data_IF_261736474168
#
_entry.id   IF_261736474168
#
_cell.length_a   1.000
_cell.length_b   1.000
_cell.length_c   1.000
_cell.angle_alpha   90.00
_cell.angle_beta   90.00
_cell.angle_gamma   90.00
#
_symmetry.space_group_name_H-M   'P 1'
#
loop_
_entity.id
_entity.type
_entity.pdbx_description
1 polymer ?
#
# COMPACT_ATOMS: atom_id res chain seq x y z
N UNK A 1 26.99 9.26 -4.00
CA UNK A 1 25.69 9.33 -4.23
C UNK A 1 24.40 9.82 -3.83
N UNK A 2 24.04 10.88 -4.22
CA UNK A 2 22.37 11.58 -3.49
C UNK A 2 21.77 10.56 -3.78
N UNK A 3 20.70 9.91 -3.38
CA UNK A 3 19.35 9.70 -3.23
C UNK A 3 18.29 10.49 -2.54
N UNK A 4 17.77 11.14 -3.92
CA UNK A 4 16.83 12.28 -3.66
C UNK A 4 15.74 12.15 -2.58
N UNK A 5 15.40 12.98 -2.07
CA UNK A 5 14.75 13.14 -0.75
C UNK A 5 13.31 13.08 -1.81
N UNK A 6 12.38 11.85 -2.02
CA UNK A 6 11.46 11.57 -2.66
C UNK A 6 10.20 13.58 -1.87
N UNK A 7 10.77 14.39 -2.07
CA UNK A 7 9.33 15.63 -1.38
C UNK A 7 8.56 15.41 -2.49
N UNK A 8 7.44 14.40 -1.89
CA UNK A 8 5.79 14.58 -2.39
C UNK A 8 5.09 15.90 -1.98
N UNK A 9 4.84 16.47 -3.23
CA UNK A 9 4.55 18.23 -3.12
C UNK A 9 3.64 18.13 -2.51
N UNK A 10 2.71 18.89 -1.60
CA UNK A 10 1.65 19.10 -0.55
C UNK A 10 0.42 19.28 -1.37
N UNK A 11 0.47 19.36 -3.01
CA UNK A 11 -0.79 19.11 -3.71
C UNK A 11 -1.32 18.51 -4.17
N UNK A 12 -0.53 17.13 -4.20
CA UNK A 12 -0.90 15.66 -4.85
C UNK A 12 -2.04 14.79 -4.18
N UNK A 13 -2.31 15.40 -2.43
CA UNK A 13 -2.94 14.43 -1.95
C UNK A 13 -4.73 15.22 -2.55
N UNK A 14 -5.12 15.55 -3.98
CA UNK A 14 -6.20 15.34 -4.86
C UNK A 14 -6.97 13.76 -4.15
N UNK A 15 -7.97 14.01 -3.32
CA UNK A 15 -8.95 13.21 -2.86
C UNK A 15 -9.88 12.93 -4.21
N UNK A 16 -8.89 11.53 -4.99
CA UNK A 16 -9.46 10.76 -5.45
C UNK A 16 -9.37 9.58 -4.81
N UNK A 17 -10.88 9.02 -4.36
CA UNK A 17 -10.71 7.67 -3.51
C UNK A 17 -10.28 6.47 -4.38
N UNK A 18 -9.09 6.94 -5.10
CA UNK A 18 -8.90 5.72 -5.95
C UNK A 18 -8.27 4.76 -4.63
N UNK A 19 -8.80 3.47 -4.94
CA UNK A 19 -8.36 2.11 -3.96
C UNK A 19 -6.78 2.41 -3.82
N UNK A 20 -6.74 2.99 -2.59
CA UNK A 20 -5.06 2.51 -2.22
C UNK A 20 -5.39 0.88 -2.14
N UNK A 21 -4.96 -0.18 -2.49
CA UNK A 21 -4.42 -1.44 -2.78
C UNK A 21 -3.69 -1.44 -1.17
N UNK A 22 -3.53 -1.67 -0.28
CA UNK A 22 -2.72 -1.86 1.27
C UNK A 22 -1.85 -2.52 0.33
N UNK A 23 -0.43 -1.07 0.18
CA UNK A 23 0.76 -1.59 -0.28
C UNK A 23 1.74 -1.50 0.66
N UNK A 24 2.33 -2.56 0.41
CA UNK A 24 3.46 -3.08 1.43
C UNK A 24 5.08 -1.56 1.20
N UNK A 25 4.28 -0.75 0.58
CA UNK A 25 5.15 -0.01 0.61
C UNK A 25 5.88 1.09 1.53
N UNK A 26 5.29 1.15 2.98
CA UNK A 26 5.53 1.89 3.90
C UNK A 26 7.04 0.73 4.11
N UNK A 27 6.97 -0.15 4.90
CA UNK A 27 7.38 -1.34 5.24
C UNK A 27 8.95 -1.95 4.28
N UNK A 28 8.17 -1.73 2.65
CA UNK A 28 9.58 -2.13 1.80
C UNK A 28 10.84 -0.42 1.98
N UNK A 29 10.16 0.50 2.39
CA UNK A 29 10.78 1.73 2.35
C UNK A 29 12.07 1.82 3.96
N UNK A 30 11.17 1.15 4.81
CA UNK A 30 11.87 0.94 6.21
C UNK A 30 12.53 -0.13 5.87
N UNK A 31 12.53 -1.38 5.35
CA UNK A 31 13.39 -2.11 4.89
C UNK A 31 14.68 -1.46 4.21
N UNK A 32 14.20 -1.01 2.82
CA UNK A 32 15.34 -0.42 2.40
C UNK A 32 16.46 0.41 2.91
N UNK A 33 15.46 2.02 4.09
CA UNK A 33 16.09 2.20 5.05
C UNK A 33 17.28 1.68 5.95
N UNK A 34 17.03 0.21 6.91
CA UNK A 34 17.11 -0.24 7.58
C UNK A 34 18.46 -0.57 6.96
N UNK A 35 18.74 -1.28 5.68
CA UNK A 35 19.93 -1.80 4.96
C UNK A 35 20.70 -0.89 4.25
N UNK A 36 20.43 0.60 4.22
CA UNK A 36 21.20 1.51 3.71
C UNK A 36 21.99 2.16 5.35
N UNK A 37 21.29 1.89 6.55
CA UNK A 37 21.91 2.44 7.08
C UNK A 37 23.26 1.30 7.76
N UNK A 38 22.85 -0.51 8.21
CA UNK A 38 23.45 -1.27 8.46
C UNK A 38 24.63 -2.03 7.55
N UNK A 39 24.99 -0.58 5.90
CA UNK A 39 26.02 -1.41 5.32
C UNK A 39 25.56 -3.03 4.44
N UNK A 40 24.56 -2.85 3.84
CA UNK A 40 23.35 -3.57 3.19
C UNK A 40 23.57 -5.21 4.06
N UNK A 41 23.58 -5.50 5.35
CA UNK A 41 23.36 -6.17 6.02
C UNK A 41 22.00 -6.75 6.37
N UNK A 42 21.70 -7.70 6.08
CA UNK A 42 20.57 -8.16 5.99
C UNK A 42 20.02 -8.63 7.57
N UNK A 43 20.88 -8.81 8.24
CA UNK A 43 20.78 -9.61 9.28
C UNK A 43 20.29 -8.69 10.12
N UNK A 44 20.98 -7.30 11.10
CA UNK A 44 20.55 -6.40 11.15
C UNK A 44 19.26 -5.65 10.83
N UNK A 45 18.83 -6.15 9.83
CA UNK A 45 17.37 -5.43 9.39
C UNK A 45 16.33 -6.40 9.62
N UNK A 46 16.54 -7.51 10.42
CA UNK A 46 15.83 -8.59 10.45
C UNK A 46 14.14 -8.42 11.09
N UNK A 47 14.05 -7.36 11.74
CA UNK A 47 12.68 -6.56 11.95
C UNK A 47 12.04 -5.80 10.92
N UNK A 48 12.68 -5.04 10.14
CA UNK A 48 11.61 -4.40 9.02
C UNK A 48 11.54 -5.92 8.07
N UNK A 49 12.39 -6.44 7.62
CA UNK A 49 12.41 -7.66 6.96
C UNK A 49 11.15 -9.03 6.85
N UNK A 50 10.71 -8.88 8.76
CA UNK A 50 9.69 -9.57 9.15
C UNK A 50 8.29 -9.07 8.65
N UNK A 51 8.17 -7.27 9.16
CA UNK A 51 7.76 -6.87 9.04
C UNK A 51 7.17 -6.71 7.77
N UNK A 52 8.08 -6.59 6.45
CA UNK A 52 7.65 -6.54 5.28
C UNK A 52 7.27 -7.87 4.82
N UNK A 53 7.54 -8.97 5.65
CA UNK A 53 7.00 -10.13 5.05
C UNK A 53 5.56 -10.41 5.22
N UNK A 54 5.22 -9.74 6.74
CA UNK A 54 3.55 -9.93 7.43
C UNK A 54 2.99 -9.03 6.26
N UNK A 55 3.25 -7.56 6.30
CA UNK A 55 2.40 -7.07 5.27
C UNK A 55 2.24 -7.88 3.99
N UNK A 56 3.11 -8.55 3.06
CA UNK A 56 3.28 -9.51 2.16
C UNK A 56 2.49 -10.31 2.01
N UNK A 57 1.91 -11.08 3.04
CA UNK A 57 1.21 -12.13 3.44
C UNK A 57 -0.42 -11.65 3.82
N UNK A 58 -0.49 -10.38 4.23
CA UNK A 58 -1.85 -9.96 4.64
C UNK A 58 -2.24 -9.11 3.32
N UNK A 59 -1.29 -9.07 2.27
CA UNK A 59 -2.10 -8.47 1.01
C UNK A 59 -3.21 -9.96 -0.05
N UNK A 60 -2.42 -10.45 0.37
CA UNK A 60 -3.43 -11.88 -0.54
C UNK A 60 -4.69 -12.16 0.46
N UNK A 61 -5.05 -11.85 1.01
CA UNK A 61 -6.01 -12.67 2.09
C UNK A 61 -7.89 -11.84 2.10
N UNK A 62 -7.59 -10.38 1.33
CA UNK A 62 -8.67 -9.78 1.35
C UNK A 62 -9.50 -9.73 0.12
N UNK A 63 -9.92 -10.47 -0.26
CA UNK A 63 -11.16 -10.55 -1.31
C UNK A 63 -12.45 -9.60 -0.87
N UNK A 64 -12.72 -8.29 -1.35
CA UNK A 64 -13.76 -7.52 -1.11
C UNK A 64 -14.88 -8.42 -1.44
N UNK A 65 -15.88 -8.06 -0.26
CA UNK A 65 -17.43 -8.52 -0.43
C UNK A 65 -17.66 -7.76 -1.63
N UNK A 66 -18.82 -8.47 -2.11
CA UNK A 66 -19.09 -8.14 -3.84
C UNK A 66 -20.30 -7.19 -3.07
N UNK A 67 -20.35 -5.83 -3.86
CA UNK A 67 -20.95 -4.89 -3.47
C UNK A 67 -22.43 -4.88 -4.92
N UNK A 68 -23.79 -5.14 -4.36
CA UNK A 68 -24.61 -5.26 -4.72
C UNK A 68 -25.29 -3.46 -5.42
N UNK A 69 -24.27 -2.58 -5.36
CA UNK A 69 -24.67 -1.24 -6.10
C UNK A 69 -25.44 -1.33 -7.19
N UNK A 70 -24.70 -1.86 -8.23
CA UNK A 70 -25.52 -2.03 -9.75
C UNK A 70 -26.49 -2.86 -9.73
N UNK A 71 -26.74 -3.62 -9.21
CA UNK A 71 -28.06 -4.19 -8.75
C UNK A 71 -29.40 -3.33 -8.11
N UNK A 72 -28.91 -2.83 -7.21
CA UNK A 72 -29.99 -1.24 -6.71
C UNK A 72 -30.37 -0.43 -7.67
N UNK A 73 -29.28 0.19 -8.77
CA UNK A 73 -29.24 1.06 -9.76
C UNK A 73 -30.18 0.48 -10.94
N UNK A 74 -30.00 -0.79 -11.46
CA UNK A 74 -30.47 -1.78 -12.48
C UNK A 74 -32.31 -1.20 -11.67
N UNK A 75 -32.48 -1.91 -10.55
CA UNK A 75 -33.82 -1.64 -10.31
C UNK A 75 -34.45 -0.35 -10.07
N UNK A 76 -33.91 0.83 -9.90
CA UNK A 76 -33.98 2.09 -9.98
C UNK A 76 -34.75 2.60 -11.46
N UNK A 77 -33.49 1.81 -11.90
CA UNK A 77 -33.81 2.33 -13.86
C UNK A 77 -35.54 2.26 -14.47
N UNK A 78 -35.85 0.95 -13.46
CA UNK A 78 -36.63 0.24 -13.98
C UNK A 78 -38.37 0.70 -13.36
N UNK A 79 -38.10 1.77 -12.67
CA UNK A 79 -39.13 2.00 -11.81
C UNK A 79 -39.80 4.06 -12.35
N UNK A 80 -38.56 4.23 -13.24
CA UNK A 80 -38.79 5.87 -13.89
C UNK A 80 -39.44 5.22 -15.56
#
# INVERSE_FOLDING_TARGET
MRIGTLEVPPGLLRRTTRRIKPTCAGEMLAFLASLKRNGFDDTKCAMEKQSLQDCMKNLQSKAKPANTLNFHLQRLAKKV
#
